data_IF_674707429288
#
_entry.id   IF_674707429288
#
_cell.length_a   1.000
_cell.length_b   1.000
_cell.length_c   1.000
_cell.angle_alpha   90.00
_cell.angle_beta   90.00
_cell.angle_gamma   90.00
#
_symmetry.space_group_name_H-M   'P 1'
#
loop_
_entity.id
_entity.type
_entity.pdbx_description
1 polymer ?
#
# COMPACT_ATOMS: atom_id res chain seq x y z
N UNK A 1 -9.14 -4.36 -18.12
CA UNK A 1 -9.74 -4.03 -16.84
C UNK A 1 -11.07 -3.97 -16.68
N UNK A 2 -11.83 -4.62 -15.69
CA UNK A 2 -12.74 -4.91 -15.36
C UNK A 2 -13.50 -4.15 -14.52
N UNK A 3 -13.86 -2.46 -14.71
CA UNK A 3 -14.33 -1.64 -13.99
C UNK A 3 -15.71 -2.32 -13.24
N UNK A 4 -16.06 -2.05 -11.93
CA UNK A 4 -17.38 -2.09 -11.66
C UNK A 4 -18.32 -1.26 -12.26
N UNK A 5 -19.89 -1.68 -12.57
CA UNK A 5 -20.59 -0.73 -12.72
C UNK A 5 -20.75 0.60 -12.32
N UNK A 6 -20.82 0.38 -11.35
CA UNK A 6 -20.65 1.65 -10.22
C UNK A 6 -20.14 3.01 -10.75
N UNK A 7 -18.37 2.25 -10.75
CA UNK A 7 -17.17 3.66 -11.31
C UNK A 7 -18.28 3.77 -12.53
N UNK A 8 -19.12 3.33 -13.74
CA UNK A 8 -19.19 4.31 -14.82
C UNK A 8 -20.59 5.07 -14.65
N UNK A 9 -20.61 5.02 -13.73
CA UNK A 9 -22.44 6.07 -13.25
C UNK A 9 -21.88 6.29 -12.08
N UNK A 10 -20.89 7.69 -12.34
CA UNK A 10 -20.55 8.61 -11.35
C UNK A 10 -21.62 8.81 -10.28
N UNK A 11 -22.95 9.09 -10.91
CA UNK A 11 -24.01 9.95 -10.30
C UNK A 11 -24.63 9.10 -9.26
N UNK A 12 -24.55 8.04 -9.33
CA UNK A 12 -25.37 6.98 -8.14
C UNK A 12 -24.14 6.56 -7.16
N UNK A 13 -22.97 6.95 -7.32
CA UNK A 13 -22.15 6.93 -6.32
C UNK A 13 -22.03 8.13 -5.56
N UNK A 14 -22.57 9.65 -6.22
CA UNK A 14 -22.77 10.62 -5.29
C UNK A 14 -24.21 10.34 -4.49
N UNK A 15 -25.26 9.53 -4.51
CA UNK A 15 -26.30 9.65 -4.18
C UNK A 15 -25.88 8.66 -3.02
N UNK A 16 -24.51 7.96 -2.84
CA UNK A 16 -24.78 7.27 -1.80
C UNK A 16 -24.35 7.69 -0.28
N UNK A 17 -25.01 7.06 0.89
CA UNK A 17 -24.70 7.36 1.82
C UNK A 17 -22.98 6.67 2.52
N UNK A 18 -22.29 7.87 3.44
CA UNK A 18 -21.38 7.78 4.15
C UNK A 18 -20.55 6.16 4.45
N UNK A 19 -21.48 5.62 4.38
CA UNK A 19 -21.32 3.99 5.25
C UNK A 19 -21.20 3.03 3.57
N UNK A 20 -22.44 3.36 2.89
CA UNK A 20 -22.42 2.77 1.47
C UNK A 20 -21.03 3.12 0.68
N UNK A 21 -20.34 4.47 0.80
CA UNK A 21 -19.62 4.44 -0.12
C UNK A 21 -18.04 4.14 0.44
N UNK A 22 -18.27 4.32 1.83
CA UNK A 22 -16.41 3.39 2.49
C UNK A 22 -16.86 2.04 2.68
N UNK A 23 -18.52 1.31 2.25
CA UNK A 23 -18.06 0.00 2.26
C UNK A 23 -17.88 -0.12 0.70
N UNK A 24 -18.62 0.34 0.17
CA UNK A 24 -18.13 0.25 -1.87
C UNK A 24 -16.54 0.28 -1.88
N UNK A 25 -15.59 0.94 -1.42
CA UNK A 25 -14.30 1.32 -1.34
C UNK A 25 -13.30 0.28 -0.95
N UNK A 26 -13.97 -0.46 0.15
CA UNK A 26 -13.52 -1.68 0.66
C UNK A 26 -13.46 -2.65 0.07
N UNK A 27 -15.10 -2.68 -0.58
CA UNK A 27 -15.26 -3.83 -1.34
C UNK A 27 -14.23 -4.04 -2.79
N UNK A 28 -14.03 -2.90 -3.53
CA UNK A 28 -13.39 -2.51 -4.78
C UNK A 28 -11.79 -3.01 -4.17
N UNK A 29 -11.29 -2.92 -2.54
CA UNK A 29 -9.81 -3.14 -2.72
C UNK A 29 -9.88 -4.50 -2.48
N UNK A 30 -10.78 -5.31 -2.21
CA UNK A 30 -10.93 -6.87 -1.88
C UNK A 30 -10.94 -7.20 -2.80
N UNK A 31 -11.91 -7.03 -3.71
CA UNK A 31 -12.00 -7.83 -4.83
C UNK A 31 -11.29 -7.32 -6.14
N UNK A 32 -10.16 -6.34 -6.02
CA UNK A 32 -8.87 -6.48 -6.63
C UNK A 32 -8.20 -7.26 -6.47
N UNK A 33 -8.13 -7.01 -4.76
CA UNK A 33 -7.31 -8.92 -3.96
C UNK A 33 -7.70 -10.04 -4.63
N UNK A 34 -8.78 -10.37 -4.60
CA UNK A 34 -9.28 -11.73 -4.50
C UNK A 34 -9.25 -11.94 -6.23
N UNK A 35 -9.01 -10.92 -7.20
CA UNK A 35 -8.95 -11.17 -8.22
C UNK A 35 -7.55 -11.46 -8.88
N UNK A 36 -6.45 -11.02 -8.50
CA UNK A 36 -4.78 -11.36 -8.50
C UNK A 36 -4.57 -12.56 -7.83
N UNK A 37 -5.33 -12.53 -6.67
CA UNK A 37 -5.19 -14.43 -5.66
C UNK A 37 -5.64 -14.95 -6.61
N UNK A 38 -6.46 -15.57 -7.44
CA UNK A 38 -6.96 -16.41 -8.49
C UNK A 38 -6.31 -16.51 -9.54
N UNK A 39 -6.13 -15.19 -10.08
CA UNK A 39 -5.29 -14.94 -11.73
C UNK A 39 -3.58 -14.88 -11.39
N UNK A 40 -3.16 -15.33 -10.06
CA UNK A 40 -1.52 -15.98 -10.10
C UNK A 40 -1.40 -17.31 -9.55
N UNK A 41 -2.52 -17.62 -8.53
CA UNK A 41 -2.73 -19.12 -8.32
C UNK A 41 -2.98 -19.98 -8.93
N UNK A 42 -3.70 -20.04 -9.99
CA UNK A 42 -4.15 -20.35 -10.79
C UNK A 42 -3.04 -21.30 -11.69
N UNK A 43 -1.72 -20.51 -12.06
CA UNK A 43 -0.92 -20.64 -13.06
C UNK A 43 0.01 -21.05 -11.73
N UNK A 44 0.25 -21.20 -10.54
CA UNK A 44 1.19 -21.17 -9.57
C UNK A 44 0.92 -22.60 -9.44
N UNK A 45 -0.34 -23.43 -8.94
CA UNK A 45 -1.08 -24.59 -9.15
C UNK A 45 -0.47 -25.40 -9.99
N UNK A 46 -0.37 -25.28 -11.37
CA UNK A 46 -0.14 -25.51 -12.51
C UNK A 46 2.06 -25.96 -12.55
N UNK A 47 2.43 -24.93 -12.12
CA UNK A 47 3.40 -24.83 -12.10
C UNK A 47 4.41 -25.96 -11.01
N UNK A 48 3.41 -26.09 -10.09
CA UNK A 48 3.97 -27.12 -8.63
C UNK A 48 3.45 -28.64 -8.99
N UNK A 49 2.25 -28.29 -9.93
CA UNK A 49 1.91 -29.95 -10.54
C UNK A 49 3.12 -30.33 -11.33
N UNK A 50 4.25 -29.49 -12.28
CA UNK A 50 5.27 -29.68 -12.98
C UNK A 50 6.50 -29.76 -12.58
N UNK A 51 6.64 -29.42 -10.66
CA UNK A 51 7.65 -29.37 -10.05
C UNK A 51 7.95 -28.24 -10.22
N UNK A 52 7.65 -26.99 -10.77
CA UNK A 52 8.43 -25.48 -10.55
C UNK A 52 7.94 -24.74 -9.33
N UNK A 53 8.99 -24.49 -8.19
CA UNK A 53 8.15 -23.55 -7.30
C UNK A 53 8.26 -21.97 -7.67
N UNK A 54 7.20 -21.54 -8.01
CA UNK A 54 6.86 -19.73 -8.44
C UNK A 54 6.91 -19.32 -6.59
N UNK A 55 7.41 -18.00 -6.81
CA UNK A 55 7.05 -17.15 -5.52
C UNK A 55 5.84 -17.17 -4.80
N UNK A 56 5.56 -16.72 -3.87
CA UNK A 56 4.35 -17.08 -2.70
C UNK A 56 3.07 -15.90 -3.89
N UNK A 57 1.94 -16.72 -3.40
CA UNK A 57 0.55 -15.61 -3.81
C UNK A 57 0.72 -14.35 -3.19
N UNK A 58 -0.05 -13.22 -3.40
CA UNK A 58 -0.37 -12.07 -2.81
C UNK A 58 -0.73 -12.13 -0.97
N UNK A 59 -0.03 -11.35 -0.76
CA UNK A 59 -0.66 -10.73 0.62
C UNK A 59 -1.68 -10.06 0.82
N UNK A 60 -2.50 -10.18 1.57
CA UNK A 60 -4.11 -9.26 2.05
C UNK A 60 -3.72 -7.80 2.07
N UNK A 61 -4.67 -7.30 0.82
CA UNK A 61 -4.02 -5.42 1.27
C UNK A 61 -4.52 -4.99 2.43
N UNK A 62 -5.54 -5.62 2.79
CA UNK A 62 -5.87 -4.69 4.11
C UNK A 62 -4.81 -5.38 5.14
N UNK A 63 -3.57 -6.14 4.78
CA UNK A 63 -2.60 -6.29 6.10
C UNK A 63 -1.39 -5.62 5.80
N UNK A 64 -1.94 -4.54 4.80
CA UNK A 64 -0.30 -3.67 4.51
C UNK A 64 -0.46 -2.42 4.96
N UNK A 65 -0.30 -1.64 6.10
CA UNK A 65 -0.10 -0.27 6.59
C UNK A 65 0.28 0.65 5.50
N UNK A 66 2.15 -0.15 5.34
CA UNK A 66 2.67 0.54 5.03
C UNK A 66 2.53 0.52 2.90
N UNK A 67 2.84 1.41 2.80
CA UNK A 67 2.90 1.35 1.17
C UNK A 67 4.03 0.45 0.39
N UNK A 68 5.16 0.53 0.98
CA UNK A 68 6.26 0.12 0.22
C UNK A 68 6.15 -1.66 0.74
N UNK A 69 5.14 -2.17 1.86
CA UNK A 69 4.92 -3.01 2.37
C UNK A 69 3.55 -3.48 1.17
N UNK A 70 2.89 -2.88 1.20
CA UNK A 70 2.36 -3.23 -0.09
C UNK A 70 2.60 -3.85 -1.33
N UNK A 71 3.01 -2.88 -1.89
CA UNK A 71 4.09 -2.62 -3.63
C UNK A 71 5.12 -4.20 -3.86
N UNK A 72 5.63 -4.32 -2.40
CA UNK A 72 6.32 -5.74 -2.42
C UNK A 72 5.81 -7.05 -2.13
N UNK A 73 4.48 -7.15 -1.79
CA UNK A 73 3.53 -8.71 -1.54
C UNK A 73 2.24 -8.39 -2.54
N UNK A 74 2.13 -7.54 -3.04
CA UNK A 74 0.85 -7.29 -3.97
C UNK A 74 1.10 -8.15 -5.08
N UNK A 75 2.59 -7.67 -5.41
CA UNK A 75 3.06 -8.67 -7.09
C UNK A 75 4.31 -8.97 -6.60
N UNK A 76 4.64 -10.18 -6.13
CA UNK A 76 5.71 -10.99 -6.18
C UNK A 76 6.95 -10.66 -7.19
N UNK A 77 6.18 -11.19 -8.64
CA UNK A 77 7.25 -11.08 -9.89
C UNK A 77 7.14 -9.96 -10.29
N UNK A 78 6.51 -9.40 -10.31
CA UNK A 78 6.59 -8.05 -10.86
C UNK A 78 7.57 -7.31 -9.74
N UNK A 79 7.25 -7.63 -8.77
CA UNK A 79 8.59 -6.47 -7.38
C UNK A 79 10.02 -6.98 -7.93
N UNK A 80 10.04 -7.91 -7.81
CA UNK A 80 11.13 -9.07 -8.15
C UNK A 80 11.96 -8.86 -9.75
N UNK A 81 10.76 -8.13 -11.08
CA UNK A 81 11.44 -8.31 -11.80
C UNK A 81 11.87 -6.90 -11.95
N UNK A 82 11.30 -5.77 -11.34
CA UNK A 82 11.40 -4.39 -10.72
C UNK A 82 12.91 -3.45 -10.33
N UNK A 83 13.13 -4.95 -9.30
CA UNK A 83 13.82 -5.35 -7.70
C UNK A 83 15.59 -5.64 -9.47
N UNK A 84 14.94 -6.76 -10.44
CA UNK A 84 16.50 -6.87 -10.77
C UNK A 84 17.01 -6.13 -11.98
N UNK A 85 15.76 -5.49 -12.58
CA UNK A 85 16.17 -4.71 -14.01
C UNK A 85 16.05 -3.32 -13.65
N UNK A 86 15.70 -2.68 -12.67
CA UNK A 86 15.36 -1.29 -12.42
C UNK A 86 16.03 -0.98 -11.13
N UNK A 87 15.68 -1.29 -10.36
CA UNK A 87 16.51 -0.76 -8.79
C UNK A 87 17.92 -1.65 -8.77
N UNK A 88 18.35 -2.69 -9.60
CA UNK A 88 19.72 -3.36 -9.25
C UNK A 88 20.91 -2.21 -10.30
N UNK A 89 20.21 -2.27 -11.10
CA UNK A 89 21.49 -1.47 -12.17
C UNK A 89 21.74 -0.06 -11.89
N UNK A 90 20.67 0.39 -11.22
CA UNK A 90 21.00 2.10 -10.33
C UNK A 90 21.43 2.07 -8.89
N UNK A 91 21.60 1.10 -8.44
CA UNK A 91 21.83 1.28 -7.09
C UNK A 91 23.82 1.47 -6.82
N UNK A 92 23.86 2.76 -7.16
CA UNK A 92 25.28 3.04 -6.24
C UNK A 92 25.84 2.59 -5.34
N UNK A 93 27.48 2.40 -5.13
CA UNK A 93 28.28 2.08 -4.07
C UNK A 93 27.67 1.83 -2.82
N UNK A 94 27.21 3.47 -2.68
CA UNK A 94 26.26 3.66 -1.38
C UNK A 94 25.14 3.95 -1.80
N UNK A 95 23.85 3.09 -0.42
CA UNK A 95 22.71 2.66 -0.62
C UNK A 95 21.90 4.14 -0.34
N UNK A 96 22.22 5.27 -0.59
CA UNK A 96 21.78 6.37 -0.28
C UNK A 96 20.22 6.70 -0.39
N UNK A 97 19.53 7.64 0.08
CA UNK A 97 18.09 7.87 -0.05
C UNK A 97 17.61 7.76 -1.08
N UNK A 98 18.51 9.12 -2.49
CA UNK A 98 18.39 10.10 -3.34
C UNK A 98 18.38 8.22 -4.35
N UNK A 99 18.96 7.63 -4.39
CA UNK A 99 18.96 6.21 -5.62
C UNK A 99 17.60 5.34 -4.99
N UNK A 100 17.37 5.23 -3.82
CA UNK A 100 15.70 4.65 -3.56
C UNK A 100 14.79 5.54 -4.28
N UNK A 101 14.38 6.53 -4.12
CA UNK A 101 13.55 7.63 -4.37
C UNK A 101 13.80 7.33 -5.77
N UNK A 102 14.93 7.87 -6.49
CA UNK A 102 14.95 7.46 -8.07
C UNK A 102 14.64 6.48 -8.35
N UNK A 103 15.19 4.94 -7.67
CA UNK A 103 14.42 3.78 -8.50
C UNK A 103 13.03 3.50 -7.90
N UNK A 104 12.19 4.14 -7.32
CA UNK A 104 10.80 4.10 -7.12
C UNK A 104 10.52 5.08 -7.91
N UNK A 105 10.75 6.14 -8.15
CA UNK A 105 10.22 7.24 -9.17
C UNK A 105 10.37 6.48 -10.62
N UNK A 106 11.55 5.54 -11.22
CA UNK A 106 11.51 5.15 -12.46
C UNK A 106 10.61 3.99 -12.41
N UNK A 107 10.44 3.07 -11.54
CA UNK A 107 9.64 1.84 -11.72
C UNK A 107 7.70 2.61 -11.51
N UNK A 108 7.51 3.69 -11.07
CA UNK A 108 6.44 4.29 -11.11
C UNK A 108 5.90 4.56 -12.49
N UNK A 109 7.03 5.76 -12.72
CA UNK A 109 6.80 6.38 -14.68
C UNK A 109 7.05 4.97 -15.41
N UNK A 110 7.93 3.40 -15.04
CA UNK A 110 7.66 2.31 -16.14
C UNK A 110 6.25 1.76 -16.00
N UNK A 111 5.41 2.20 -14.87
CA UNK A 111 3.76 1.57 -14.49
C UNK A 111 2.94 2.88 -15.59
N UNK A 112 3.31 3.80 -15.25
CA UNK A 112 2.68 5.09 -15.88
C UNK A 112 2.40 4.92 -17.59
N UNK A 113 3.43 4.73 -18.11
CA UNK A 113 3.62 4.72 -19.59
C UNK A 113 3.28 3.08 -19.67
N UNK A 114 3.77 1.91 -19.27
CA UNK A 114 2.82 0.55 -19.16
C UNK A 114 1.32 0.91 -19.18
N UNK A 115 0.84 1.85 -18.24
CA UNK A 115 -1.03 1.95 -18.28
C UNK A 115 -1.72 2.81 -18.89
N UNK A 116 -1.16 3.12 -19.93
CA UNK A 116 -1.72 4.15 -21.40
C UNK A 116 -1.79 5.57 -20.48
N UNK A 117 -0.97 5.99 -19.55
CA UNK A 117 -1.05 7.42 -18.96
C UNK A 117 -2.24 8.24 -19.00
N UNK A 118 -3.38 7.84 -18.40
CA UNK A 118 -4.48 7.97 -18.23
C UNK A 118 -4.63 9.14 -16.96
N UNK A 119 -5.23 10.12 -17.16
CA UNK A 119 -5.10 10.93 -15.62
C UNK A 119 -5.80 10.09 -14.40
N UNK A 120 -6.00 9.45 -14.24
CA UNK A 120 -6.59 8.56 -12.93
C UNK A 120 -5.45 7.58 -12.72
N UNK A 121 -4.18 7.33 -13.81
CA UNK A 121 -2.87 5.88 -13.26
C UNK A 121 -1.88 7.09 -12.88
N UNK A 122 -1.92 8.75 -13.63
CA UNK A 122 -0.84 10.02 -13.09
C UNK A 122 -1.34 10.06 -11.74
N UNK A 123 -2.48 10.10 -11.20
CA UNK A 123 -2.74 10.43 -9.87
C UNK A 123 -1.95 9.16 -8.68
N UNK A 124 -2.79 8.03 -9.42
CA UNK A 124 -2.18 6.76 -8.60
C UNK A 124 -0.52 6.72 -8.92
N UNK A 125 0.32 6.76 -9.68
CA UNK A 125 1.40 6.65 -9.26
C UNK A 125 2.36 7.56 -8.84
N UNK A 126 1.44 9.38 -8.70
CA UNK A 126 2.42 10.51 -8.17
C UNK A 126 1.48 9.81 -6.69
N UNK A 127 0.68 9.40 -5.77
CA UNK A 127 0.37 8.97 -4.79
C UNK A 127 1.05 8.02 -4.06
N UNK A 128 1.49 6.74 -4.79
CA UNK A 128 1.81 5.79 -4.68
C UNK A 128 3.41 6.15 -4.06
N UNK A 129 4.00 6.85 -5.30
CA UNK A 129 5.65 7.36 -5.01
C UNK A 129 5.52 8.40 -4.10
N UNK A 130 4.65 9.22 -3.51
CA UNK A 130 4.77 9.85 -2.31
C UNK A 130 4.57 9.16 -0.85
N UNK A 131 3.44 8.11 -1.07
CA UNK A 131 3.54 7.32 -0.05
C UNK A 131 4.66 6.48 0.58
N UNK A 132 5.23 6.11 -0.76
CA UNK A 132 7.10 6.06 -0.69
C UNK A 132 8.23 6.40 -0.63
N UNK A 133 7.90 7.70 -0.55
CA UNK A 133 8.98 8.49 -0.53
C UNK A 133 8.61 9.47 1.11
N UNK A 134 7.24 9.05 1.58
CA UNK A 134 7.17 9.68 2.94
C UNK A 134 7.64 8.35 4.37
N UNK A 135 7.32 6.93 4.08
CA UNK A 135 8.20 6.23 4.80
C UNK A 135 9.78 6.54 4.64
N UNK A 136 10.45 6.45 3.41
CA UNK A 136 11.93 6.72 3.34
C UNK A 136 12.10 7.61 4.10
N UNK A 137 11.57 9.25 4.10
CA UNK A 137 11.79 10.27 4.99
C UNK A 137 11.45 10.43 6.27
N UNK A 138 10.23 8.96 6.70
CA UNK A 138 10.44 8.87 7.70
C UNK A 138 11.56 7.80 8.60
N UNK A 139 12.00 7.21 7.62
CA UNK A 139 12.99 6.22 8.10
C UNK A 139 14.45 7.23 8.16
N UNK A 140 14.81 7.97 7.49
CA UNK A 140 15.54 8.47 7.34
C UNK A 140 15.81 10.16 9.10
N UNK A 141 13.96 10.60 9.26
CA UNK A 141 14.18 11.29 10.58
C UNK A 141 14.70 10.13 11.91
N UNK A 142 14.13 9.11 11.82
CA UNK A 142 14.37 8.07 12.62
C UNK A 142 15.79 8.14 12.73
N UNK A 143 16.95 8.55 11.69
CA UNK A 143 18.33 8.10 11.91
C UNK A 143 18.87 9.25 12.54
N UNK A 144 18.11 10.32 12.63
CA UNK A 144 18.68 11.92 13.11
C UNK A 144 19.08 11.56 14.77
N UNK A 145 20.32 11.59 15.03
CA UNK A 145 20.52 11.23 16.52
C UNK A 145 19.70 12.12 17.37
N UNK A 146 18.53 13.24 17.12
CA UNK A 146 17.56 13.58 18.01
C UNK A 146 16.36 12.71 18.09
N UNK A 147 16.29 12.22 17.03
CA UNK A 147 14.73 11.13 17.00
C UNK A 147 15.26 10.11 17.89
N UNK A 148 16.29 9.58 17.19
CA UNK A 148 16.45 8.20 18.31
C UNK A 148 17.15 8.71 19.87
N UNK A 149 16.87 9.86 20.02
CA UNK A 149 16.98 10.10 21.76
C UNK A 149 15.80 10.30 22.09
N UNK A 150 15.03 10.98 21.27
CA UNK A 150 12.93 10.99 21.54
C UNK A 150 12.74 9.61 21.86
N UNK A 151 13.11 8.98 20.71
CA UNK A 151 12.69 7.10 20.87
C UNK A 151 13.18 6.82 22.18
N UNK A 152 14.50 6.81 22.38
CA UNK A 152 14.90 6.00 23.05
C UNK A 152 14.36 6.29 24.79
N UNK A 153 14.40 7.88 24.92
CA UNK A 153 13.73 8.11 26.23
C UNK A 153 12.32 8.10 26.56
N UNK A 154 11.52 8.43 25.55
CA UNK A 154 9.82 8.53 25.43
C UNK A 154 9.35 7.67 24.77
N UNK A 155 9.32 6.77 24.30
CA UNK A 155 8.77 6.13 23.19
C UNK A 155 9.71 4.33 23.06
N UNK A 156 9.46 3.85 24.60
CA UNK A 156 10.15 2.47 24.51
C UNK A 156 8.50 1.64 24.07
N UNK A 157 8.71 0.20 23.65
CA UNK A 157 7.72 -0.72 23.71
C UNK A 157 6.20 0.19 22.87
N UNK A 158 4.97 -0.18 23.75
CA UNK A 158 4.01 0.34 23.81
C UNK A 158 3.76 1.37 23.11
N UNK A 159 4.41 2.55 23.70
CA UNK A 159 4.68 3.57 22.96
C UNK A 159 4.97 3.76 21.71
N UNK A 160 5.65 3.17 21.03
CA UNK A 160 6.52 3.09 20.04
C UNK A 160 5.40 2.88 19.17
N UNK A 161 4.71 1.87 19.90
CA UNK A 161 4.28 1.30 18.66
C UNK A 161 2.05 2.06 18.55
N UNK A 162 1.87 2.46 19.74
CA UNK A 162 0.77 3.40 19.35
C UNK A 162 1.82 4.77 17.98
N UNK A 163 2.60 4.97 18.01
CA UNK A 163 2.59 6.20 17.50
C UNK A 163 3.06 5.24 15.75
N UNK A 164 3.72 4.42 15.69
CA UNK A 164 3.91 4.19 14.53
C UNK A 164 2.20 3.63 14.05
N UNK A 165 1.40 3.04 14.56
CA UNK A 165 -0.06 2.93 13.90
C UNK A 165 -0.54 4.27 14.05
N UNK A 166 -0.64 5.66 14.81
CA UNK A 166 -0.98 6.77 14.67
C UNK A 166 -0.45 7.16 13.24
N UNK A 167 0.95 7.37 13.02
CA UNK A 167 1.21 7.87 11.75
C UNK A 167 1.14 6.61 10.62
N UNK A 168 0.62 5.45 10.80
CA UNK A 168 0.76 4.40 9.60
C UNK A 168 -1.05 4.79 9.37
N UNK A 169 -2.08 5.19 10.01
CA UNK A 169 -3.25 5.53 9.77
C UNK A 169 -3.66 6.38 8.74
N UNK A 170 -3.00 7.25 8.39
CA UNK A 170 -3.31 8.81 7.56
C UNK A 170 -2.05 7.58 6.36
N UNK A 171 -1.37 7.49 6.62
CA UNK A 171 -0.27 6.74 5.85
C UNK A 171 -1.21 5.74 4.55
N UNK A 172 -1.80 4.96 5.49
CA UNK A 172 -2.76 3.73 5.32
C UNK A 172 -3.90 4.62 4.28
N UNK A 173 -4.68 5.55 4.84
CA UNK A 173 -5.72 6.28 3.80
C UNK A 173 -4.89 6.85 2.46
N UNK A 174 -4.01 7.17 3.05
CA UNK A 174 -3.14 7.96 1.42
C UNK A 174 -3.09 6.40 0.41
N UNK A 175 -2.32 5.59 0.71
CA UNK A 175 -2.62 4.39 0.04
C UNK A 175 -4.26 3.75 -0.63
N UNK A 176 -5.00 4.15 0.21
CA UNK A 176 -6.12 3.39 -0.38
C UNK A 176 -6.69 4.29 -1.51
N UNK A 177 -6.69 5.73 -1.26
CA UNK A 177 -6.92 7.14 -2.15
C UNK A 177 -6.01 6.47 -3.13
N UNK A 178 -4.36 5.88 -3.62
CA UNK A 178 -3.82 5.83 -4.49
C UNK A 178 -4.44 4.78 -5.66
N UNK A 179 -4.96 3.59 -4.54
CA UNK A 179 -6.29 2.40 -5.02
C UNK A 179 -6.87 2.69 -6.02
N UNK A 180 -7.79 3.47 -4.96
CA UNK A 180 -9.56 4.09 -5.51
C UNK A 180 -9.33 4.87 -6.84
N UNK A 181 -8.16 5.56 -7.35
CA UNK A 181 -7.76 6.37 -8.47
C UNK A 181 -7.09 5.16 -9.43
N UNK A 182 -6.37 4.15 -8.88
CA UNK A 182 -6.03 2.99 -10.03
C UNK A 182 -7.66 1.89 -10.19
N UNK A 183 -8.21 2.03 -9.41
CA UNK A 183 -9.76 0.85 -9.35
C UNK A 183 -10.52 1.69 -9.67
N UNK A 184 -10.98 3.03 -9.87
CA UNK A 184 -11.87 3.74 -10.43
C UNK A 184 -11.36 4.88 -11.66
N UNK A 185 -12.32 5.83 -11.66
CA UNK A 185 -12.65 7.10 -12.45
C UNK A 185 -12.01 8.18 -11.35
N UNK A 186 -11.58 9.14 -11.83
CA UNK A 186 -10.99 10.46 -11.65
C UNK A 186 -12.18 11.62 -10.54
N UNK A 187 -13.41 11.06 -11.24
CA UNK A 187 -14.57 11.71 -11.05
C UNK A 187 -15.07 11.09 -9.30
N UNK A 188 -15.22 9.70 -9.47
CA UNK A 188 -15.75 8.44 -8.68
C UNK A 188 -14.93 9.04 -7.05
N UNK A 189 -13.09 8.72 -7.47
CA UNK A 189 -12.37 9.08 -6.31
C UNK A 189 -12.53 10.66 -5.65
N UNK A 190 -12.68 11.51 -6.64
CA UNK A 190 -13.05 12.86 -5.71
C UNK A 190 -14.44 13.40 -4.83
N UNK A 191 -15.64 12.07 -5.39
CA UNK A 191 -16.80 12.32 -4.88
C UNK A 191 -16.46 11.72 -3.27
N UNK A 192 -14.93 10.53 -3.41
CA UNK A 192 -14.75 9.91 -2.25
C UNK A 192 -13.95 10.93 -1.18
N UNK A 193 -13.41 11.64 -2.00
CA UNK A 193 -12.19 12.49 -1.51
C UNK A 193 -13.10 13.73 -0.60
N UNK A 194 -14.46 14.35 -1.51
CA UNK A 194 -15.01 15.29 -0.94
C UNK A 194 -16.26 14.68 0.44
N UNK A 195 -16.41 13.56 0.33
CA UNK A 195 -16.93 13.18 1.37
C UNK A 195 -16.46 12.48 2.71
N UNK A 196 -15.36 11.88 2.24
CA UNK A 196 -14.30 11.70 3.52
C UNK A 196 -13.48 12.43 4.18
N UNK A 197 -12.71 12.96 3.23
CA UNK A 197 -12.06 14.49 3.64
C UNK A 197 -12.35 15.65 4.15
N UNK A 198 -13.57 16.04 3.21
CA UNK A 198 -14.27 17.28 3.77
C UNK A 198 -15.90 17.12 4.12
N UNK A 199 -16.39 16.15 4.38
CA UNK A 199 -17.33 16.21 4.43
C UNK A 199 -17.89 16.55 6.38
N UNK A 200 -18.99 16.45 6.41
CA UNK A 200 -19.24 17.28 8.02
C UNK A 200 -19.96 16.40 8.66
N UNK A 201 -19.91 15.90 9.88
CA UNK A 201 -19.40 16.52 10.94
C UNK A 201 -17.32 15.83 11.01
N UNK A 202 -16.77 15.76 10.25
CA UNK A 202 -15.85 15.11 10.31
C UNK A 202 -15.82 13.40 9.90
N UNK A 203 -16.24 12.84 8.84
CA UNK A 203 -15.69 11.77 8.62
C UNK A 203 -14.45 10.83 8.59
N UNK A 204 -13.29 11.66 8.48
CA UNK A 204 -12.36 11.13 8.33
C UNK A 204 -11.49 10.66 9.86
N UNK A 205 -11.93 11.48 11.08
CA UNK A 205 -11.88 10.87 12.12
C UNK A 205 -12.29 9.60 12.53
N UNK A 206 -13.66 8.92 12.53
CA UNK A 206 -13.86 7.40 12.33
C UNK A 206 -12.93 6.96 11.37
N UNK A 207 -12.81 7.05 10.03
CA UNK A 207 -12.71 6.29 9.19
C UNK A 207 -10.59 6.58 9.84
N UNK A 208 -10.03 7.38 10.05
CA UNK A 208 -8.64 7.32 11.08
C UNK A 208 -8.63 6.46 11.99
N UNK A 209 -9.45 5.95 12.65
CA UNK A 209 -9.55 5.14 14.07
C UNK A 209 -9.90 3.95 13.99
N UNK A 210 -10.57 4.09 12.53
CA UNK A 210 -10.59 2.36 11.99
C UNK A 210 -9.54 1.92 11.44
N UNK A 211 -8.83 2.72 10.71
CA UNK A 211 -7.50 2.70 10.13
C UNK A 211 -6.26 2.06 11.15
N UNK A 212 -6.35 2.72 12.12
CA UNK A 212 -5.59 2.75 13.29
C UNK A 212 -5.81 1.69 13.88
N UNK A 213 -6.16 1.07 14.46
CA UNK A 213 -6.69 -0.68 14.54
C UNK A 213 -6.44 -1.40 13.38
N UNK A 214 -6.81 -0.83 12.02
CA UNK A 214 -5.84 -1.75 10.87
C UNK A 214 -4.70 -1.86 10.98
N UNK A 215 -4.02 -0.61 11.37
CA UNK A 215 -2.33 -0.65 11.35
C UNK A 215 -1.84 -1.53 12.63
N UNK A 216 -2.23 -1.53 13.85
CA UNK A 216 -2.04 -2.25 14.79
C UNK A 216 -2.03 -3.81 14.64
N UNK A 217 -3.08 -3.84 14.02
CA UNK A 217 -3.36 -5.58 13.88
C UNK A 217 -2.22 -5.81 12.66
N UNK A 218 -2.04 -5.18 11.57
CA UNK A 218 -1.11 -4.93 10.96
C UNK A 218 0.40 -5.03 11.05
N UNK A 219 0.53 -4.37 12.55
CA UNK A 219 1.95 -4.63 12.93
C UNK A 219 2.46 -5.85 14.00
N UNK A 220 0.84 -6.38 14.79
CA UNK A 220 1.24 -7.54 15.40
C UNK A 220 1.11 -8.38 14.12
N UNK A 221 0.62 -8.67 13.50
CA UNK A 221 1.09 -9.64 12.28
C UNK A 221 2.21 -9.77 11.45
N UNK A 222 3.01 -8.92 11.61
CA UNK A 222 4.33 -8.45 10.91
C UNK A 222 4.86 -9.08 11.88
N UNK A 223 4.92 -8.74 13.38
CA UNK A 223 5.77 -8.90 14.52
C UNK A 223 5.64 -10.94 14.70
N UNK A 224 4.48 -11.25 14.26
CA UNK A 224 4.22 -12.98 14.55
C UNK A 224 5.48 -13.25 12.82
N UNK A 225 5.17 -12.36 12.22
CA UNK A 225 5.38 -13.46 10.83
C UNK A 225 7.39 -13.77 11.32
N UNK A 226 7.68 -12.44 11.51
CA UNK A 226 9.22 -12.19 11.48
C UNK A 226 9.35 -13.59 12.80
N UNK A 227 8.82 -13.53 14.20
CA UNK A 227 9.31 -14.30 15.18
C UNK A 227 9.30 -16.11 14.46
N UNK A 228 8.19 -15.88 13.62
CA UNK A 228 8.07 -17.30 13.00
C UNK A 228 9.22 -17.67 12.25
N UNK A 229 9.85 -16.91 11.60
CA UNK A 229 10.96 -17.09 10.68
C UNK A 229 12.13 -17.20 10.99
N UNK A 230 12.34 -16.52 12.25
CA UNK A 230 13.35 -16.54 13.55
C UNK A 230 13.16 -18.23 14.03
N UNK A 231 12.23 -18.55 14.18
CA UNK A 231 11.78 -19.59 14.76
C UNK A 231 12.83 -21.17 13.68
N UNK A 232 12.10 -20.85 12.31
CA UNK A 232 12.28 -21.67 10.81
C UNK A 232 14.15 -21.81 10.65
N UNK A 233 14.52 -20.60 11.07
CA UNK A 233 15.85 -20.76 10.98
C UNK A 233 17.28 -20.80 12.05
N UNK A 234 16.29 -21.25 12.90
CA UNK A 234 16.95 -21.72 14.28
C UNK A 234 16.58 -23.51 14.30
N UNK A 235 15.90 -24.15 14.05
CA UNK A 235 15.69 -25.48 13.32
C UNK A 235 16.17 -25.56 12.49
#
# INVERSE_FOLDING_TARGET
MHRSALSKAPYLVSRLNLTALLGFGATLNVMFFVKYLVQYGVPCAFARIEGIDLPPPPKCVARSHLCSHLWRYFDHGLHLWIRKYLYLPMMGPEREVIWRLMGTALAFSFFWLWHDMTVAVSFWASLSFLGIALEVGMSEIRKLGFAKNIEAKYLVGGRLRILKAVLGSPHYLLTIFSCLFFLTNVEVTTIFFKKVILGFPMPVLPVLVCLYFASQVSLDVMEWEDSAKAKQKTS
#
